data_IF_335157253328
#
_entry.id   IF_335157253328
#
_cell.length_a   1.000
_cell.length_b   1.000
_cell.length_c   1.000
_cell.angle_alpha   90.00
_cell.angle_beta   90.00
_cell.angle_gamma   90.00
#
_symmetry.space_group_name_H-M   'P 1'
#
loop_
_entity.id
_entity.type
_entity.pdbx_description
1 polymer ?
#
# COMPACT_ATOMS: atom_id res chain seq x y z
N UNK A 1 12.44 -3.71 -23.01
CA UNK A 1 12.89 -5.47 -22.93
C UNK A 1 14.64 -5.27 -22.62
N UNK A 2 15.07 -4.13 -22.44
CA UNK A 2 16.52 -3.77 -22.76
C UNK A 2 16.51 -4.24 -21.23
N UNK A 3 16.44 -3.72 -20.31
CA UNK A 3 17.12 -4.73 -19.20
C UNK A 3 17.28 -5.80 -18.57
N UNK A 4 16.65 -6.43 -19.45
CA UNK A 4 16.21 -8.04 -18.98
C UNK A 4 15.07 -8.12 -18.22
N UNK A 5 14.79 -7.28 -17.45
CA UNK A 5 13.69 -7.41 -16.01
C UNK A 5 12.35 -8.38 -16.79
N UNK A 6 11.54 -9.10 -15.82
CA UNK A 6 10.68 -9.91 -16.10
C UNK A 6 9.26 -8.78 -15.88
N UNK A 7 8.74 -8.92 -16.81
CA UNK A 7 7.41 -7.77 -17.37
C UNK A 7 6.28 -8.24 -16.50
N UNK A 8 6.09 -9.67 -15.51
CA UNK A 8 4.98 -9.81 -14.50
C UNK A 8 5.89 -9.15 -13.17
N UNK A 9 6.83 -9.03 -13.37
CA UNK A 9 7.77 -8.96 -11.47
C UNK A 9 7.62 -7.70 -11.80
N UNK A 10 7.65 -6.48 -12.50
CA UNK A 10 7.31 -5.69 -12.64
C UNK A 10 6.15 -4.64 -12.40
N UNK A 11 5.48 -5.02 -13.35
CA UNK A 11 3.41 -4.87 -12.61
C UNK A 11 3.17 -5.13 -11.75
N UNK A 12 3.83 -6.01 -11.03
CA UNK A 12 3.39 -6.13 -10.23
C UNK A 12 4.15 -5.24 -8.89
N UNK A 13 5.09 -5.02 -9.19
CA UNK A 13 5.92 -4.21 -7.96
C UNK A 13 4.86 -2.58 -8.61
N UNK A 14 4.24 -2.20 -9.18
CA UNK A 14 3.36 -1.26 -9.97
C UNK A 14 2.40 -1.15 -8.94
N UNK A 15 1.96 -2.34 -9.03
CA UNK A 15 0.38 -2.75 -8.27
C UNK A 15 0.52 -2.53 -6.87
N UNK A 16 1.27 -2.98 -6.40
CA UNK A 16 1.61 -3.40 -4.81
C UNK A 16 2.23 -1.71 -4.41
N UNK A 17 2.92 -1.28 -5.27
CA UNK A 17 3.69 0.00 -5.09
C UNK A 17 2.46 1.31 -4.70
N UNK A 18 1.52 0.89 -6.12
CA UNK A 18 -0.12 2.05 -5.52
C UNK A 18 -0.91 1.72 -4.19
N UNK A 19 -0.89 0.71 -4.27
CA UNK A 19 -1.73 0.40 -2.89
C UNK A 19 -0.94 0.35 -1.71
N UNK A 20 0.07 0.37 -1.90
CA UNK A 20 1.21 0.89 -0.42
C UNK A 20 1.18 2.29 -0.21
N UNK A 21 1.07 3.00 -1.55
CA UNK A 21 1.25 4.66 -1.23
C UNK A 21 -0.23 5.31 -0.76
N UNK A 22 -1.31 4.23 -1.39
CA UNK A 22 -2.89 4.83 -0.83
C UNK A 22 -2.89 4.27 0.80
N UNK A 23 -2.19 3.50 2.00
CA UNK A 23 -2.42 3.94 2.80
C UNK A 23 -1.95 5.24 3.52
N UNK A 24 -0.63 6.05 2.94
CA UNK A 24 -0.08 7.14 3.67
C UNK A 24 -1.89 8.29 3.03
N UNK A 25 -2.50 8.25 2.63
CA UNK A 25 -3.87 8.92 2.50
C UNK A 25 -4.56 8.03 2.27
N UNK A 26 -5.57 7.19 2.92
CA UNK A 26 -6.39 6.45 2.81
C UNK A 26 -8.02 6.62 2.37
N UNK A 27 -8.29 7.52 1.18
CA UNK A 27 -9.27 7.81 1.09
C UNK A 27 -10.90 7.30 1.08
N UNK A 28 -9.98 6.04 -0.03
CA UNK A 28 -10.71 4.63 0.04
C UNK A 28 -11.89 4.86 1.26
N UNK A 29 -10.94 5.03 2.84
CA UNK A 29 -11.40 4.59 4.15
C UNK A 29 -12.72 5.98 4.57
N UNK A 30 -12.95 6.86 3.81
CA UNK A 30 -13.57 7.79 4.46
C UNK A 30 -15.11 7.28 3.83
N UNK A 31 -15.83 6.69 3.64
CA UNK A 31 -17.26 6.55 3.20
C UNK A 31 -17.50 5.41 4.21
N UNK A 32 -16.34 4.52 4.56
CA UNK A 32 -16.19 3.31 6.26
C UNK A 32 -16.28 4.57 7.60
N UNK A 33 -15.60 5.31 7.36
CA UNK A 33 -15.29 6.04 8.75
C UNK A 33 -16.57 6.87 9.05
N UNK A 34 -17.24 7.25 8.00
CA UNK A 34 -18.64 8.04 7.61
C UNK A 34 -19.94 7.33 8.61
N UNK A 35 -19.71 5.80 7.98
CA UNK A 35 -20.78 5.06 8.21
C UNK A 35 -20.41 4.46 10.10
N UNK A 36 -18.92 4.84 9.97
CA UNK A 36 -18.45 4.15 11.58
C UNK A 36 -18.97 5.80 12.60
N UNK A 37 -18.96 6.90 11.98
CA UNK A 37 -18.76 8.03 12.80
C UNK A 37 -17.22 8.33 13.12
N UNK A 38 -16.49 8.16 12.40
CA UNK A 38 -15.04 8.27 13.18
C UNK A 38 -14.45 9.49 11.87
N UNK A 39 -12.99 9.90 12.60
CA UNK A 39 -12.17 10.85 11.60
C UNK A 39 -11.55 10.26 11.22
N UNK A 40 -11.14 10.94 10.08
CA UNK A 40 -9.84 10.27 9.52
C UNK A 40 -8.63 10.48 10.55
N UNK A 41 -8.33 10.94 11.22
CA UNK A 41 -7.42 10.85 12.59
C UNK A 41 -7.49 9.56 13.00
N UNK A 42 -8.79 9.09 13.36
CA UNK A 42 -8.33 8.20 14.35
C UNK A 42 -8.24 7.05 13.77
N UNK A 43 -7.80 6.69 12.24
CA UNK A 43 -7.38 5.67 11.58
C UNK A 43 -5.91 5.88 11.00
N UNK A 44 -5.15 7.05 10.74
CA UNK A 44 -4.31 7.20 10.25
C UNK A 44 -3.23 6.97 11.00
N UNK A 45 -2.86 6.75 11.91
CA UNK A 45 -1.34 5.93 13.33
C UNK A 45 -2.14 4.39 12.73
N UNK A 46 -3.25 3.94 12.62
CA UNK A 46 -3.17 2.42 12.21
C UNK A 46 -2.70 2.42 10.35
N UNK A 47 -3.06 3.68 9.64
CA UNK A 47 -2.66 3.34 8.16
C UNK A 47 -1.15 3.30 7.90
N UNK A 48 -0.58 4.70 9.26
CA UNK A 48 1.58 4.43 9.29
C UNK A 48 1.80 3.14 9.77
N UNK A 49 1.12 2.69 10.54
CA UNK A 49 2.16 1.20 11.11
C UNK A 49 2.24 0.23 10.14
N UNK A 50 0.61 0.16 9.18
CA UNK A 50 0.58 -0.61 8.12
C UNK A 50 1.35 -0.16 6.96
N UNK A 51 1.58 0.85 6.74
CA UNK A 51 2.43 1.51 5.47
C UNK A 51 3.60 0.83 5.99
N UNK A 52 4.29 0.73 7.22
CA UNK A 52 5.47 0.26 7.23
C UNK A 52 6.14 -0.76 6.98
N UNK A 53 5.29 -2.02 7.89
CA UNK A 53 4.84 -3.17 8.08
C UNK A 53 4.44 -4.10 6.63
N UNK A 54 3.70 -3.33 5.71
CA UNK A 54 3.64 -3.43 4.35
C UNK A 54 4.86 -3.72 3.43
N UNK A 55 5.25 -2.24 3.77
CA UNK A 55 6.14 -1.73 3.28
C UNK A 55 7.22 -2.41 3.10
N UNK A 56 8.02 -3.08 4.39
CA UNK A 56 8.45 -4.81 4.39
C UNK A 56 8.24 -5.66 3.58
N UNK A 57 7.00 -6.10 4.11
CA UNK A 57 6.51 -7.19 3.52
C UNK A 57 6.90 -7.66 1.97
N UNK A 58 6.06 -6.63 1.24
CA UNK A 58 6.08 -6.14 0.41
C UNK A 58 7.63 -5.80 -0.85
N UNK A 59 8.80 -5.42 0.19
CA UNK A 59 9.76 -4.77 -0.15
C UNK A 59 10.50 -6.20 -0.37
N UNK A 60 10.11 -7.67 0.54
CA UNK A 60 11.05 -9.16 0.47
C UNK A 60 10.51 -9.80 -0.45
N UNK A 61 9.09 -9.46 -0.10
CA UNK A 61 8.16 -10.30 -1.53
C UNK A 61 8.68 -10.00 -2.81
N UNK A 62 9.16 -8.84 -3.15
CA UNK A 62 9.08 -8.52 -4.63
C UNK A 62 10.54 -8.77 -4.99
N UNK A 63 11.41 -8.75 -3.81
CA UNK A 63 13.01 -8.93 -4.25
C UNK A 63 13.27 -10.40 -4.03
N UNK A 64 12.93 -11.08 -3.35
CA UNK A 64 13.36 -12.28 -2.89
C UNK A 64 12.61 -13.44 -3.22
N UNK A 65 11.08 -13.01 -4.01
CA UNK A 65 10.10 -14.33 -3.91
C UNK A 65 10.03 -14.03 -5.64
#
# INVERSE_FOLDING_TARGET
QELGASIPRVAMAVAWGDAWTNLLQPFWALPVLAIAGLKAKDIMGYCLMLLIITGVIISVGLTWL
#
